data_IF_497920262394
#
_entry.id   IF_497920262394
#
_cell.length_a   1.000
_cell.length_b   1.000
_cell.length_c   1.000
_cell.angle_alpha   90.00
_cell.angle_beta   90.00
_cell.angle_gamma   90.00
#
_symmetry.space_group_name_H-M   'P 1'
#
loop_
_entity.id
_entity.type
_entity.pdbx_description
1 polymer ?
#
# COMPACT_ATOMS: atom_id res chain seq x y z
N UNK A 1 4.99 -51.65 8.74
CA UNK A 1 5.10 -50.82 10.16
C UNK A 1 6.73 -50.13 9.77
N UNK A 2 6.48 -48.64 9.00
CA UNK A 2 7.52 -48.16 8.39
C UNK A 2 8.50 -47.64 10.01
N UNK A 3 9.67 -48.37 10.34
CA UNK A 3 10.45 -47.73 11.55
C UNK A 3 10.97 -46.78 11.01
N UNK A 4 10.83 -45.31 11.86
CA UNK A 4 11.45 -44.47 11.25
C UNK A 4 13.02 -43.99 12.31
N UNK A 5 13.63 -44.04 11.41
CA UNK A 5 15.20 -43.77 12.02
C UNK A 5 15.47 -42.32 12.41
N UNK A 6 16.32 -42.34 13.37
CA UNK A 6 16.60 -40.75 14.10
C UNK A 6 17.48 -40.53 13.10
N UNK A 7 18.51 -40.62 12.50
CA UNK A 7 19.04 -40.45 11.06
C UNK A 7 17.98 -40.10 9.96
N UNK A 8 17.43 -40.42 9.73
CA UNK A 8 16.55 -40.13 8.77
C UNK A 8 15.44 -38.79 8.83
N UNK A 9 15.18 -38.80 10.41
CA UNK A 9 14.45 -37.73 10.81
C UNK A 9 15.19 -36.16 10.85
N UNK A 10 16.96 -36.22 10.80
CA UNK A 10 17.71 -35.88 11.31
C UNK A 10 17.85 -34.87 9.69
N UNK A 11 18.17 -35.94 8.60
CA UNK A 11 18.12 -35.88 7.19
C UNK A 11 16.76 -35.08 6.63
N UNK A 12 15.78 -35.40 6.49
CA UNK A 12 14.75 -34.55 6.26
C UNK A 12 14.41 -32.98 6.95
N UNK A 13 14.75 -32.93 8.37
CA UNK A 13 14.93 -32.15 8.89
C UNK A 13 15.79 -30.59 8.45
N UNK A 14 16.70 -31.55 8.45
CA UNK A 14 18.31 -30.65 8.07
C UNK A 14 17.90 -30.06 6.58
N UNK A 15 17.23 -31.41 5.40
CA UNK A 15 16.60 -30.88 4.10
C UNK A 15 16.15 -29.36 4.34
N UNK A 16 15.01 -29.73 5.23
CA UNK A 16 13.56 -29.22 5.45
C UNK A 16 13.90 -27.45 5.85
N UNK A 17 15.11 -27.29 7.28
CA UNK A 17 15.56 -26.19 7.33
C UNK A 17 16.53 -25.22 6.42
N UNK A 18 17.33 -25.85 5.94
CA UNK A 18 17.95 -25.35 4.60
C UNK A 18 16.71 -24.67 3.40
N UNK A 19 16.23 -25.41 3.48
CA UNK A 19 14.67 -24.66 2.02
C UNK A 19 13.95 -23.51 3.06
N UNK A 20 13.85 -23.38 4.30
CA UNK A 20 13.06 -22.36 4.76
C UNK A 20 13.39 -20.85 4.55
N UNK A 21 14.52 -20.46 4.54
CA UNK A 21 14.42 -19.23 3.89
C UNK A 21 14.18 -18.86 2.37
N UNK A 22 14.81 -20.27 1.31
CA UNK A 22 13.92 -19.86 -0.15
C UNK A 22 12.38 -20.27 -0.53
N UNK A 23 12.06 -20.99 0.50
CA UNK A 23 10.80 -20.79 -0.03
C UNK A 23 9.53 -19.82 -0.14
N UNK A 24 9.82 -18.61 0.16
CA UNK A 24 9.02 -17.40 0.13
C UNK A 24 9.40 -17.19 -1.63
N UNK A 25 10.59 -17.09 -2.05
CA UNK A 25 11.14 -16.65 -2.95
C UNK A 25 10.21 -17.62 -4.13
N UNK A 26 9.63 -19.35 -3.46
CA UNK A 26 9.32 -20.36 -4.49
C UNK A 26 7.84 -20.12 -4.67
N UNK A 27 7.13 -19.82 -3.35
CA UNK A 27 5.97 -19.92 -3.10
C UNK A 27 5.10 -18.54 -2.94
N UNK A 28 5.39 -17.41 -3.55
CA UNK A 28 5.00 -16.61 -3.61
C UNK A 28 5.41 -15.98 -4.98
N UNK A 29 4.78 -15.19 -5.73
CA UNK A 29 5.11 -13.90 -6.82
C UNK A 29 5.33 -12.96 -6.28
N UNK A 30 6.57 -12.13 -7.50
CA UNK A 30 7.35 -10.82 -6.89
C UNK A 30 6.50 -9.66 -6.17
N UNK A 31 4.88 -9.63 -6.70
CA UNK A 31 4.05 -8.88 -6.07
C UNK A 31 3.32 -9.48 -4.65
N UNK A 32 3.40 -10.44 -4.64
CA UNK A 32 3.12 -11.53 -3.31
C UNK A 32 4.22 -11.34 -2.28
N UNK A 33 5.04 -11.21 -3.06
CA UNK A 33 6.71 -10.94 -1.55
C UNK A 33 6.62 -9.42 -1.63
N UNK A 34 6.37 -8.44 -2.22
CA UNK A 34 6.26 -6.83 -2.11
C UNK A 34 5.23 -6.90 -1.04
N UNK A 35 3.87 -7.46 -1.14
CA UNK A 35 3.03 -7.29 0.02
C UNK A 35 3.39 -7.98 1.22
N UNK A 36 4.37 -8.89 1.58
CA UNK A 36 4.81 -9.64 2.78
C UNK A 36 6.07 -8.47 3.26
N UNK A 37 6.28 -7.09 2.67
CA UNK A 37 7.20 -6.61 3.55
C UNK A 37 6.54 -5.50 3.92
N UNK A 38 7.37 -5.09 4.77
CA UNK A 38 6.93 -3.69 6.11
C UNK A 38 7.59 -2.47 4.51
N UNK A 39 7.79 -2.39 4.00
CA UNK A 39 8.82 -1.40 2.74
C UNK A 39 8.30 -1.70 1.26
N UNK A 40 7.40 -0.17 0.69
CA UNK A 40 7.43 -0.14 -0.43
C UNK A 40 7.95 0.87 -0.95
N UNK A 41 9.03 0.24 -1.94
CA UNK A 41 9.32 0.71 -2.90
C UNK A 41 8.88 1.48 -4.06
N UNK A 42 8.38 3.02 -4.47
CA UNK A 42 8.21 3.32 -5.24
C UNK A 42 9.31 4.03 -6.70
N UNK A 43 9.25 3.79 -8.02
CA UNK A 43 10.01 4.68 -8.17
C UNK A 43 9.24 6.11 -8.98
N UNK A 44 9.83 7.18 -8.86
CA UNK A 44 8.28 8.49 -9.34
C UNK A 44 9.53 9.09 -10.99
N UNK A 45 8.59 9.56 -11.77
CA UNK A 45 9.42 9.80 -13.26
C UNK A 45 9.92 11.05 -13.22
N UNK A 46 8.93 12.02 -12.06
CA UNK A 46 9.45 12.98 -12.08
C UNK A 46 9.97 13.13 -10.07
N UNK A 47 10.84 14.68 -10.02
CA UNK A 47 10.63 15.08 -8.81
C UNK A 47 10.11 16.06 -7.85
N UNK A 48 10.22 15.53 -6.63
CA UNK A 48 8.68 16.56 -5.57
C UNK A 48 9.22 18.30 -5.72
N UNK A 49 8.83 18.88 -6.35
CA UNK A 49 9.17 20.08 -5.99
C UNK A 49 8.78 21.03 -5.05
N UNK A 50 7.95 20.70 -4.01
CA UNK A 50 7.82 21.24 -2.77
C UNK A 50 6.97 20.45 -1.49
N UNK A 51 6.95 20.66 -0.54
CA UNK A 51 6.63 19.75 -0.20
C UNK A 51 4.83 20.16 0.67
N UNK A 52 4.50 21.39 0.56
CA UNK A 52 3.15 22.25 0.71
C UNK A 52 2.54 21.80 -0.71
N UNK A 53 1.38 21.02 -0.95
CA UNK A 53 0.43 20.82 -1.87
C UNK A 53 0.00 21.80 -2.48
N UNK A 54 -0.45 23.02 -1.94
CA UNK A 54 -1.11 23.65 -2.37
C UNK A 54 -0.62 24.96 -3.07
N UNK A 55 0.88 25.07 -3.25
CA UNK A 55 1.64 26.29 -3.79
C UNK A 55 2.35 25.84 -5.36
N UNK A 56 2.36 26.79 -6.44
CA UNK A 56 3.20 26.65 -7.05
C UNK A 56 3.05 25.21 -7.77
N UNK A 57 4.28 25.11 -8.60
CA UNK A 57 4.11 23.12 -9.37
C UNK A 57 3.59 22.16 -8.81
N UNK A 58 3.96 21.96 -7.57
CA UNK A 58 3.29 21.04 -6.79
C UNK A 58 1.86 21.19 -6.82
N UNK A 59 0.87 22.16 -6.63
CA UNK A 59 -0.48 22.03 -6.76
C UNK A 59 -1.29 21.68 -7.68
N UNK A 60 -0.19 21.45 -8.95
CA UNK A 60 -0.71 21.03 -10.45
C UNK A 60 -0.53 19.63 -11.52
N UNK A 61 0.67 18.98 -10.48
CA UNK A 61 1.42 17.82 -10.95
C UNK A 61 0.53 16.62 -9.76
N UNK A 62 -0.35 15.93 -11.18
CA UNK A 62 -1.02 14.76 -9.87
C UNK A 62 -0.10 13.19 -10.31
N UNK A 63 1.03 13.40 -10.90
CA UNK A 63 2.38 12.10 -10.54
C UNK A 63 2.90 12.10 -9.03
N UNK A 64 2.28 13.76 -8.62
CA UNK A 64 3.00 13.92 -7.36
C UNK A 64 1.82 13.86 -5.96
N UNK A 65 0.52 13.74 -6.52
CA UNK A 65 -0.26 13.94 -5.69
C UNK A 65 -0.34 12.48 -4.78
N UNK A 66 -0.06 11.07 -5.28
CA UNK A 66 0.35 10.01 -4.12
C UNK A 66 1.39 9.93 -3.12
N UNK A 67 2.57 11.15 -3.45
CA UNK A 67 3.06 11.35 -2.25
C UNK A 67 2.73 11.74 -1.27
N UNK A 68 1.91 13.06 -1.36
CA UNK A 68 1.11 13.85 -0.75
C UNK A 68 0.32 12.79 -0.03
N UNK A 69 -0.55 12.01 -0.47
CA UNK A 69 -1.72 11.20 0.37
C UNK A 69 -0.60 10.09 1.23
N UNK A 70 0.49 9.78 1.22
CA UNK A 70 1.44 9.07 2.15
C UNK A 70 1.39 9.88 3.18
N UNK A 71 1.16 11.54 3.45
CA UNK A 71 1.70 12.18 4.42
C UNK A 71 0.69 13.11 5.18
N UNK A 72 -0.61 13.67 4.30
CA UNK A 72 -1.42 14.20 4.44
C UNK A 72 -2.28 13.39 4.11
N UNK A 73 -3.73 13.73 5.06
CA UNK A 73 -4.90 12.97 5.13
C UNK A 73 -5.86 14.04 4.03
N UNK A 74 -6.76 13.56 3.26
CA UNK A 74 -7.58 14.45 2.36
C UNK A 74 -9.13 14.61 3.29
N UNK A 75 -9.64 15.52 3.18
CA UNK A 75 -10.82 15.90 3.84
C UNK A 75 -12.03 14.93 3.34
N UNK A 76 -12.30 14.75 1.31
CA UNK A 76 -12.88 13.93 1.52
C UNK A 76 -12.07 12.87 0.14
N UNK A 77 -11.69 11.31 0.33
CA UNK A 77 -10.87 10.60 -0.26
C UNK A 77 -11.91 10.33 -1.55
N UNK A 78 -11.19 9.53 -2.33
CA UNK A 78 -11.56 8.74 -3.41
C UNK A 78 -10.67 7.07 -3.75
N UNK A 79 -11.45 6.42 -4.14
CA UNK A 79 -11.00 5.31 -4.03
C UNK A 79 -10.41 4.78 -5.99
N UNK A 80 -9.32 3.98 -5.96
CA UNK A 80 -8.78 3.95 -7.16
C UNK A 80 -10.01 3.71 -9.00
N UNK A 81 -11.00 3.24 -8.05
CA UNK A 81 -12.43 3.54 -9.27
C UNK A 81 -13.18 4.74 -9.02
N UNK A 82 -12.57 5.98 -8.89
CA UNK A 82 -13.21 7.05 -8.45
C UNK A 82 -14.26 7.11 -8.10
N UNK A 83 -14.76 6.28 -6.84
CA UNK A 83 -15.71 6.06 -6.47
C UNK A 83 -15.54 7.34 -5.42
N UNK A 84 -16.30 8.15 -4.45
CA UNK A 84 -15.62 9.11 -3.32
C UNK A 84 -16.18 8.63 -2.25
N UNK A 85 -14.59 8.33 -1.26
CA UNK A 85 -15.12 7.64 0.11
C UNK A 85 -14.97 8.15 1.14
N UNK A 86 -15.38 8.34 2.20
CA UNK A 86 -14.76 9.02 3.53
C UNK A 86 -13.04 9.21 3.17
N UNK A 87 -12.73 10.82 4.28
CA UNK A 87 -11.77 10.88 4.23
C UNK A 87 -11.56 11.36 6.25
N UNK A 88 -11.09 12.81 6.45
CA UNK A 88 -11.79 13.53 8.01
C UNK A 88 -13.11 13.46 7.69
N UNK A 89 -13.34 13.94 6.28
CA UNK A 89 -14.76 14.22 6.49
C UNK A 89 -15.50 12.85 5.91
N UNK A 90 -16.68 12.51 6.71
CA UNK A 90 -17.11 11.14 6.58
C UNK A 90 -18.67 11.30 6.04
N UNK A 91 -19.08 12.80 6.22
CA UNK A 91 -20.09 13.06 5.38
C UNK A 91 -20.39 14.57 5.07
N UNK A 92 -21.31 14.19 3.57
CA UNK A 92 -21.01 15.59 2.70
C UNK A 92 -22.36 15.33 1.71
N UNK A 93 -22.59 16.76 1.92
CA UNK A 93 -24.03 17.29 0.94
C UNK A 93 -24.23 18.57 0.47
N UNK A 94 -25.15 18.41 -0.31
CA UNK A 94 -25.38 19.88 -1.05
C UNK A 94 -27.06 20.50 0.23
N UNK A 95 -26.92 21.99 0.49
CA UNK A 95 -28.38 22.17 0.84
C UNK A 95 -29.23 22.16 -0.31
N UNK A 96 -30.81 21.98 0.36
CA UNK A 96 -31.41 21.91 -1.09
C UNK A 96 -31.68 22.98 -1.93
N UNK A 97 -30.75 24.23 -2.39
CA UNK A 97 -30.70 24.91 -3.48
C UNK A 97 -29.57 24.58 -3.93
N UNK A 98 -28.47 24.39 -3.56
CA UNK A 98 -26.79 23.90 -4.17
C UNK A 98 -26.66 24.66 -3.68
N UNK A 99 -26.47 25.93 -3.10
CA UNK A 99 -25.91 27.32 -2.61
C UNK A 99 -24.58 27.02 -1.70
N UNK A 100 -24.72 26.22 -1.07
CA UNK A 100 -24.03 25.61 0.73
C UNK A 100 -23.71 23.90 0.38
N UNK A 101 -22.59 23.88 0.65
CA UNK A 101 -22.29 22.15 1.04
C UNK A 101 -22.21 22.27 2.49
N UNK A 102 -22.69 21.02 3.15
CA UNK A 102 -22.67 20.95 4.62
C UNK A 102 -21.18 19.78 4.64
N UNK A 103 -20.72 19.39 5.86
CA UNK A 103 -19.85 18.27 5.91
C UNK A 103 -19.87 17.84 7.43
N UNK A 104 -19.41 17.08 7.52
CA UNK A 104 -19.02 16.26 9.30
C UNK A 104 -18.06 15.33 8.94
#
# INVERSE_FOLDING_TARGET
MFEHNRRDFIRVAGAAALAVPTLPGLLYSKSARAAIGDTLTIAYNVTLPAWDPTTGFAAVNPATMAIYKSVYDQYLDQSPDLTKIPGLMTEWGWNADRTKIHFT
#
